data_IF_708568659180
#
_entry.id   IF_708568659180
#
_cell.length_a   1.000
_cell.length_b   1.000
_cell.length_c   1.000
_cell.angle_alpha   90.00
_cell.angle_beta   90.00
_cell.angle_gamma   90.00
#
_symmetry.space_group_name_H-M   'P 1'
#
loop_
_entity.id
_entity.type
_entity.pdbx_description
1 polymer ?
#
# COMPACT_ATOMS: atom_id res chain seq x y z
N UNK A 1 8.39 -25.19 -30.05
CA UNK A 1 7.45 -25.19 -28.54
C UNK A 1 7.38 -23.78 -27.85
N UNK A 2 6.35 -22.94 -28.62
CA UNK A 2 6.51 -21.63 -28.14
C UNK A 2 5.84 -21.35 -26.54
N UNK A 3 6.51 -20.67 -25.88
CA UNK A 3 6.48 -20.24 -24.57
C UNK A 3 5.35 -18.70 -24.53
N UNK A 4 4.50 -19.29 -24.29
CA UNK A 4 3.05 -18.45 -24.08
C UNK A 4 3.78 -17.94 -22.91
N UNK A 5 4.08 -16.44 -22.67
CA UNK A 5 4.45 -15.80 -22.10
C UNK A 5 3.16 -15.44 -21.35
N UNK A 6 2.82 -15.38 -19.73
CA UNK A 6 1.51 -15.38 -19.14
C UNK A 6 1.87 -13.92 -19.43
N UNK A 7 0.30 -12.95 -18.70
CA UNK A 7 -0.16 -12.00 -18.67
C UNK A 7 0.76 -11.07 -17.90
N UNK A 8 1.70 -9.83 -18.35
CA UNK A 8 2.26 -9.20 -17.76
C UNK A 8 1.47 -8.75 -16.77
N UNK A 9 1.88 -8.30 -15.85
CA UNK A 9 1.41 -7.91 -14.01
C UNK A 9 0.79 -6.33 -14.84
N UNK A 10 -0.47 -6.04 -14.51
CA UNK A 10 -0.56 -4.94 -15.03
C UNK A 10 -1.90 -4.18 -13.72
N UNK A 11 -2.21 -3.40 -13.28
CA UNK A 11 -2.87 -2.74 -12.63
C UNK A 11 -4.40 -1.75 -13.04
N UNK A 12 -5.62 -1.72 -12.71
CA UNK A 12 -6.48 -0.92 -13.38
C UNK A 12 -5.84 0.54 -13.70
N UNK A 13 -6.49 1.36 -14.65
CA UNK A 13 -6.16 2.72 -15.04
C UNK A 13 -6.75 3.42 -13.69
N UNK A 14 -7.80 3.25 -13.13
CA UNK A 14 -8.15 3.84 -11.83
C UNK A 14 -7.92 2.72 -11.04
N UNK A 15 -6.84 2.57 -10.17
CA UNK A 15 -6.92 1.78 -8.48
C UNK A 15 -7.95 2.28 -7.08
N UNK A 16 -8.29 3.94 -7.57
CA UNK A 16 -9.55 4.22 -6.64
C UNK A 16 -10.38 3.19 -6.80
N UNK A 17 -10.94 2.75 -7.42
CA UNK A 17 -12.18 1.96 -7.62
C UNK A 17 -12.23 1.06 -7.03
N UNK A 18 -10.80 0.56 -6.85
CA UNK A 18 -10.91 -1.39 -6.10
C UNK A 18 -11.45 -1.40 -4.71
N UNK A 19 -11.58 -2.02 -3.73
CA UNK A 19 -12.88 -2.67 -2.59
C UNK A 19 -11.83 -1.55 -1.80
N UNK A 20 -10.59 -2.12 -1.28
CA UNK A 20 -9.36 -1.58 -0.29
C UNK A 20 -9.01 -0.17 -0.42
N UNK A 21 -8.67 -0.07 -1.77
CA UNK A 21 -8.64 1.59 -1.88
C UNK A 21 -10.23 2.62 -1.83
N UNK A 22 -10.70 2.17 -2.21
CA UNK A 22 -12.44 3.08 -1.63
C UNK A 22 -12.52 2.86 0.06
N UNK A 23 -12.37 1.88 0.33
CA UNK A 23 -12.23 1.50 2.27
C UNK A 23 -11.37 2.71 2.68
N UNK A 24 -10.10 2.48 2.40
CA UNK A 24 -9.42 3.57 3.06
C UNK A 24 -9.47 4.71 2.40
N UNK A 25 -10.04 5.43 1.25
CA UNK A 25 -10.18 7.05 0.88
C UNK A 25 -11.19 7.03 1.73
N UNK A 26 -12.15 6.49 2.31
CA UNK A 26 -13.27 6.87 2.58
C UNK A 26 -13.42 7.12 4.32
N UNK A 27 -12.60 5.99 4.67
CA UNK A 27 -11.77 6.36 6.10
C UNK A 27 -11.10 7.50 6.53
N UNK A 28 -10.48 7.83 5.10
CA UNK A 28 -9.63 8.98 5.62
C UNK A 28 -10.43 10.46 5.75
N UNK A 29 -11.77 10.12 4.90
CA UNK A 29 -12.21 11.23 4.40
C UNK A 29 -13.29 11.93 5.64
N UNK A 30 -13.57 10.88 6.71
CA UNK A 30 -14.02 10.63 8.01
C UNK A 30 -13.20 11.30 9.19
N UNK A 31 -11.87 11.11 8.88
CA UNK A 31 -11.02 11.77 10.14
C UNK A 31 -10.84 13.24 10.06
N UNK A 32 -10.42 13.57 8.47
CA UNK A 32 -10.28 15.11 8.34
C UNK A 32 -11.41 15.66 7.81
N UNK A 33 -11.68 17.03 8.89
CA UNK A 33 -12.76 17.75 8.35
C UNK A 33 -12.38 19.03 6.98
N UNK A 34 -11.62 17.73 6.61
CA UNK A 34 -11.22 19.02 4.92
C UNK A 34 -11.45 18.23 4.27
N UNK A 35 -12.11 18.07 2.90
CA UNK A 35 -12.02 17.82 1.81
C UNK A 35 -10.48 17.92 1.75
N UNK A 36 -10.29 16.02 1.31
CA UNK A 36 -9.15 16.30 1.14
C UNK A 36 -8.58 16.62 -0.54
N UNK A 37 -7.83 18.01 -0.75
CA UNK A 37 -7.58 18.64 -2.05
C UNK A 37 -7.38 17.26 -3.02
N UNK A 38 -7.83 17.54 -4.56
CA UNK A 38 -7.76 16.20 -5.39
C UNK A 38 -6.67 15.72 -5.56
N UNK A 39 -5.34 17.00 -5.22
CA UNK A 39 -4.29 16.64 -5.73
C UNK A 39 -3.30 15.79 -4.58
N UNK A 40 -3.57 16.01 -3.44
CA UNK A 40 -3.56 15.16 -1.95
C UNK A 40 -4.27 13.43 -2.60
N UNK A 41 -4.89 13.54 -2.90
CA UNK A 41 -5.63 12.37 -3.45
C UNK A 41 -5.39 11.52 -4.26
N UNK A 42 -4.71 12.68 -5.81
CA UNK A 42 -3.75 11.60 -6.73
C UNK A 42 -3.11 11.09 -6.13
N UNK A 43 -1.73 12.42 -5.71
CA UNK A 43 -0.50 11.54 -4.91
C UNK A 43 -0.72 10.77 -4.36
N UNK A 44 -1.44 10.57 -3.09
CA UNK A 44 -1.50 8.98 -2.69
C UNK A 44 -2.12 8.19 -3.50
N UNK A 45 -2.64 7.53 -4.24
CA UNK A 45 -3.46 6.73 -5.20
C UNK A 45 -1.76 6.56 -6.13
N UNK A 46 -1.62 7.43 -6.72
CA UNK A 46 0.03 7.20 -7.60
C UNK A 46 1.19 6.52 -7.03
N UNK A 47 1.29 7.33 -5.14
CA UNK A 47 2.53 6.34 -4.49
C UNK A 47 2.01 5.28 -4.24
N UNK A 48 0.87 4.60 -4.06
CA UNK A 48 0.51 3.37 -3.88
C UNK A 48 0.47 2.11 -5.14
N UNK A 49 -0.07 3.26 -6.17
CA UNK A 49 0.16 2.36 -7.71
C UNK A 49 1.80 1.70 -7.75
N UNK A 50 3.05 2.82 -7.35
CA UNK A 50 3.86 2.49 -7.91
C UNK A 50 4.20 1.02 -6.54
N UNK A 51 3.98 1.42 -4.98
CA UNK A 51 4.55 0.73 -4.87
C UNK A 51 3.72 -0.93 -5.31
N UNK A 52 2.47 -1.09 -5.61
CA UNK A 52 2.06 -1.81 -6.00
C UNK A 52 3.01 -2.73 -7.63
N UNK A 53 3.07 -1.60 -8.29
CA UNK A 53 3.62 -2.10 -9.56
C UNK A 53 4.64 -3.10 -9.07
N UNK A 54 5.82 -2.37 -8.02
CA UNK A 54 7.24 -2.86 -7.95
C UNK A 54 6.56 -4.19 -7.05
N UNK A 55 5.92 -4.55 -6.43
CA UNK A 55 5.34 -5.36 -6.07
C UNK A 55 4.91 -6.62 -6.45
N UNK A 56 4.34 -6.37 -8.11
CA UNK A 56 4.06 -6.91 -8.70
C UNK A 56 2.41 -7.36 -7.98
N UNK A 57 1.74 -6.97 -7.54
CA UNK A 57 0.57 -6.97 -6.59
C UNK A 57 -0.49 -6.18 -6.46
N UNK A 58 -1.92 -6.44 -6.74
CA UNK A 58 -2.91 -5.43 -7.07
C UNK A 58 -3.41 -5.10 -5.21
N UNK A 59 -3.87 -4.27 -5.19
CA UNK A 59 -4.23 -3.52 -3.99
C UNK A 59 -5.24 -4.66 -3.37
N UNK A 60 -5.71 -4.92 -3.46
CA UNK A 60 -6.60 -6.26 -2.87
C UNK A 60 -5.95 -7.72 -2.66
N UNK A 61 -5.33 -7.65 -3.40
CA UNK A 61 -4.52 -9.38 -3.49
C UNK A 61 -3.69 -8.81 -1.93
N UNK A 62 -3.04 -7.45 -1.99
CA UNK A 62 -2.04 -7.18 -1.37
C UNK A 62 -2.73 -7.57 0.37
N UNK A 63 -3.91 -6.82 -0.01
CA UNK A 63 -4.87 -7.06 1.73
C UNK A 63 -4.65 -8.40 1.60
N UNK A 64 -5.69 -9.36 1.11
CA UNK A 64 -5.88 -10.84 0.85
C UNK A 64 -4.78 -11.60 1.41
N UNK A 65 -3.65 -11.20 0.96
CA UNK A 65 -2.23 -12.21 1.20
C UNK A 65 -2.28 -11.86 2.66
N UNK A 66 -2.19 -10.96 3.57
CA UNK A 66 -2.20 -10.65 4.67
C UNK A 66 -2.90 -11.14 5.63
N UNK A 67 -4.02 -12.19 5.64
CA UNK A 67 -4.67 -12.87 6.18
C UNK A 67 -4.85 -13.99 6.14
N UNK A 68 -5.30 -14.92 7.17
CA UNK A 68 -5.91 -16.38 6.15
C UNK A 68 -6.91 -16.41 7.58
N UNK A 69 -7.90 -17.16 7.08
CA UNK A 69 -8.77 -17.29 7.80
C UNK A 69 -8.85 -18.44 8.68
N UNK A 70 -9.61 -18.10 10.27
CA UNK A 70 -9.71 -18.76 11.00
C UNK A 70 -11.27 -18.88 11.83
N UNK A 71 -10.96 -19.89 12.42
CA UNK A 71 -13.04 -20.42 13.10
C UNK A 71 -13.46 -18.50 13.85
N UNK A 72 -12.50 -18.19 14.52
CA UNK A 72 -13.04 -16.85 15.22
C UNK A 72 -12.65 -15.81 14.51
N UNK A 73 -12.26 -15.89 12.98
CA UNK A 73 -12.11 -15.20 11.93
C UNK A 73 -10.95 -14.48 10.93
N UNK A 74 -10.80 -13.76 10.42
CA UNK A 74 -9.38 -14.02 9.97
C UNK A 74 -8.55 -13.05 10.87
N UNK A 75 -7.11 -13.72 10.71
CA UNK A 75 -5.97 -13.40 11.36
C UNK A 75 -5.18 -12.66 10.38
N UNK A 76 -4.02 -12.10 10.96
CA UNK A 76 -3.04 -11.37 10.25
C UNK A 76 -1.73 -12.79 10.54
N UNK A 77 -1.01 -12.86 8.98
CA UNK A 77 -0.16 -13.76 8.72
C UNK A 77 1.31 -12.72 9.50
N UNK A 78 1.61 -13.04 10.47
CA UNK A 78 2.55 -12.64 10.84
C UNK A 78 3.91 -12.67 9.90
N UNK A 79 4.03 -13.42 9.68
CA UNK A 79 5.39 -13.65 8.67
C UNK A 79 4.98 -12.84 7.27
N UNK A 80 3.77 -12.94 6.71
CA UNK A 80 3.89 -11.71 5.40
C UNK A 80 3.78 -10.41 6.05
N UNK A 81 3.53 -10.22 7.40
CA UNK A 81 3.27 -8.92 7.67
C UNK A 81 4.49 -8.00 7.56
N UNK A 82 5.42 -9.18 7.93
CA UNK A 82 7.34 -8.64 8.06
C UNK A 82 7.85 -8.71 6.61
N UNK A 83 7.18 -9.34 6.08
CA UNK A 83 8.11 -9.36 4.60
C UNK A 83 7.39 -8.05 4.21
N UNK A 84 5.84 -7.51 4.05
CA UNK A 84 5.44 -6.46 3.62
C UNK A 84 5.84 -5.31 4.57
N UNK A 85 6.44 -5.15 5.47
CA UNK A 85 7.26 -3.93 6.28
C UNK A 85 8.16 -4.07 5.72
N UNK A 86 9.09 -4.78 5.15
CA UNK A 86 10.54 -5.25 4.62
C UNK A 86 10.57 -4.00 3.55
N UNK A 87 9.07 -5.15 2.56
CA UNK A 87 8.90 -4.43 1.22
C UNK A 87 8.56 -2.49 1.23
N UNK A 88 7.98 -2.02 2.02
CA UNK A 88 7.71 -0.69 2.72
C UNK A 88 8.93 -0.34 2.78
N UNK A 89 9.99 -0.26 3.84
CA UNK A 89 11.27 0.38 4.29
C UNK A 89 12.16 0.12 2.63
N UNK A 90 12.48 -0.81 2.05
CA UNK A 90 12.85 -1.05 0.59
C UNK A 90 12.26 0.45 -0.13
N UNK A 91 11.11 0.49 -0.30
CA UNK A 91 10.31 1.58 -0.96
C UNK A 91 11.03 3.26 -0.86
N UNK A 92 10.65 3.07 0.91
CA UNK A 92 11.05 4.42 1.41
C UNK A 92 12.50 4.50 0.99
N UNK A 93 13.85 3.87 1.21
CA UNK A 93 14.90 3.84 0.67
C UNK A 93 15.17 4.12 -0.69
N UNK A 94 14.45 3.50 -1.53
CA UNK A 94 14.60 4.01 -3.03
C UNK A 94 13.87 5.15 -3.36
N UNK A 95 12.94 5.59 -2.33
CA UNK A 95 12.10 7.29 -2.43
C UNK A 95 13.46 8.22 -2.05
N UNK A 96 14.30 7.91 -0.63
CA UNK A 96 15.06 8.76 -0.27
C UNK A 96 16.39 9.08 -1.31
N UNK A 97 17.09 7.78 -1.69
CA UNK A 97 17.94 8.09 -2.92
C UNK A 97 17.43 8.85 -4.07
N UNK A 98 16.25 8.66 -4.65
CA UNK A 98 15.77 9.67 -5.65
C UNK A 98 15.41 10.95 -5.48
N UNK A 99 15.36 11.16 -4.18
CA UNK A 99 14.75 12.75 -3.72
C UNK A 99 15.77 13.12 -2.95
N UNK A 100 16.44 12.94 -2.16
CA UNK A 100 18.15 12.95 -1.20
C UNK A 100 17.05 13.93 0.01
N UNK A 101 15.46 13.62 0.32
CA UNK A 101 14.60 14.32 0.58
C UNK A 101 14.01 13.06 2.26
N UNK A 102 14.39 13.29 3.23
CA UNK A 102 14.04 12.31 4.37
C UNK A 102 12.83 12.01 4.60
N UNK A 103 12.18 13.22 4.36
CA UNK A 103 10.80 13.90 4.98
C UNK A 103 9.86 13.19 3.78
N UNK A 104 9.71 13.18 2.72
CA UNK A 104 9.22 12.83 1.88
C UNK A 104 9.42 11.08 1.47
N UNK A 105 10.58 11.02 1.31
CA UNK A 105 11.25 9.22 1.44
C UNK A 105 9.82 9.06 2.69
N UNK A 106 9.76 9.20 3.60
CA UNK A 106 9.07 8.38 5.00
C UNK A 106 7.57 9.38 4.90
N UNK A 107 6.94 9.95 4.10
CA UNK A 107 5.74 10.31 3.73
C UNK A 107 5.70 9.31 2.89
N UNK A 108 5.97 8.46 1.38
CA UNK A 108 6.01 7.64 0.60
C UNK A 108 5.58 6.67 1.23
N UNK A 109 6.27 5.84 2.18
CA UNK A 109 6.03 4.75 3.08
C UNK A 109 4.97 5.12 3.73
N UNK A 110 4.68 5.98 4.60
CA UNK A 110 3.58 6.00 5.53
C UNK A 110 2.07 6.45 4.71
N UNK A 111 2.46 6.56 3.28
CA UNK A 111 1.14 6.00 1.73
C UNK A 111 0.73 5.01 2.25
N UNK A 112 1.81 3.83 2.25
CA UNK A 112 1.45 2.65 2.00
C UNK A 112 0.60 2.00 3.35
N UNK A 113 1.63 2.50 4.61
CA UNK A 113 1.37 1.92 5.81
C UNK A 113 -0.28 2.34 5.94
N UNK A 114 -0.73 3.56 6.12
CA UNK A 114 -1.74 4.08 5.76
C UNK A 114 -3.17 3.75 5.02
N UNK A 115 -2.86 2.70 4.17
CA UNK A 115 -3.88 2.29 3.01
C UNK A 115 -3.77 0.59 3.82
N UNK A 116 -2.50 0.07 4.37
CA UNK A 116 -2.46 -1.03 5.19
C UNK A 116 -3.61 -1.01 6.35
N UNK A 117 -3.15 -0.14 7.06
CA UNK A 117 -4.00 0.26 8.49
C UNK A 117 -5.27 0.44 8.32
N UNK A 118 -5.54 1.28 7.58
CA UNK A 118 -7.28 0.92 7.43
C UNK A 118 -7.97 0.04 7.13
N UNK A 119 -7.26 -0.80 6.03
CA UNK A 119 -7.47 -2.43 5.97
C UNK A 119 -7.83 -3.38 6.93
N UNK A 120 -7.33 -2.70 8.83
CA UNK A 120 -7.87 -3.72 9.32
C UNK A 120 -5.94 -3.98 9.73
N UNK A 121 -4.90 -4.10 8.90
CA UNK A 121 -3.50 -4.58 9.16
C UNK A 121 -2.46 -3.60 9.91
N UNK A 122 -2.88 -3.61 11.42
CA UNK A 122 -1.74 -3.28 12.21
C UNK A 122 -0.08 -2.72 11.48
N UNK A 123 0.23 -1.76 11.56
CA UNK A 123 1.61 -1.25 10.82
C UNK A 123 2.32 -0.15 11.62
N UNK A 124 3.63 -0.33 11.52
CA UNK A 124 4.34 0.79 12.41
C UNK A 124 5.32 1.10 12.28
N UNK A 125 5.81 2.40 11.64
CA UNK A 125 7.22 2.26 11.30
C UNK A 125 8.22 2.48 11.67
N UNK A 126 9.43 2.03 11.83
CA UNK A 126 10.98 2.03 12.80
C UNK A 126 10.93 3.35 13.04
N UNK A 127 11.84 3.41 14.77
CA UNK A 127 11.46 4.43 15.48
C UNK A 127 12.70 4.96 14.51
N UNK A 128 13.25 5.95 14.11
CA UNK A 128 14.25 7.07 14.04
C UNK A 128 14.53 7.27 15.05
N UNK A 129 15.91 6.52 14.78
CA UNK A 129 17.19 6.87 15.93
C UNK A 129 18.19 7.60 15.41
#
# INVERSE_FOLDING_TARGET
>A
MTTEAGPEFSLPEDIGELPAVKHWLEAQARHWNRSQEEADRRRKLDTLRSFCVIQQIDPDALVRSLFRPTPEGPRIKLKRRRIVMEQIAEFEAKAREETQDVRRARDTGNVVRSFLIHNGVAMSAPVVR
#
